data_IF_955713645269
#
_entry.id   IF_955713645269
#
_cell.length_a   1.000
_cell.length_b   1.000
_cell.length_c   1.000
_cell.angle_alpha   90.00
_cell.angle_beta   90.00
_cell.angle_gamma   90.00
#
_symmetry.space_group_name_H-M   'P 1'
#
loop_
_entity.id
_entity.type
_entity.pdbx_description
1 polymer ?
#
# COMPACT_ATOMS: atom_id res chain seq x y z
N UNK A 1 1.15 -3.02 10.37
CA UNK A 1 0.07 -3.47 9.03
C UNK A 1 -1.10 -4.72 10.42
N UNK A 2 -2.55 -3.87 10.00
CA UNK A 2 -3.58 -4.89 10.85
C UNK A 2 -3.61 -6.00 9.36
N UNK A 3 -3.84 -7.49 10.20
CA UNK A 3 -3.08 -8.67 9.44
C UNK A 3 -4.84 -9.55 9.35
N UNK A 4 -5.20 -8.93 10.13
CA UNK A 4 -6.53 -9.95 10.42
C UNK A 4 -7.84 -9.10 9.56
N UNK A 5 -8.57 -9.96 8.44
CA UNK A 5 -9.49 -8.69 7.38
C UNK A 5 -10.62 -8.17 8.27
N UNK A 6 -10.72 -8.46 9.25
CA UNK A 6 -12.19 -7.97 9.97
C UNK A 6 -12.10 -7.17 11.06
N UNK A 7 -10.50 -6.73 11.89
CA UNK A 7 -10.33 -5.67 12.06
C UNK A 7 -9.57 -4.57 11.32
N UNK A 8 -9.28 -4.71 9.69
CA UNK A 8 -9.00 -3.95 8.91
C UNK A 8 -10.44 -3.20 8.52
N UNK A 9 -11.30 -3.52 8.44
CA UNK A 9 -12.63 -3.15 7.99
C UNK A 9 -13.43 -2.34 9.11
N UNK A 10 -13.11 -2.70 10.32
CA UNK A 10 -13.49 -2.17 11.66
C UNK A 10 -12.71 -0.94 11.44
N UNK A 11 -11.68 -1.10 11.37
CA UNK A 11 -10.70 0.50 11.49
C UNK A 11 -10.73 1.05 10.29
N UNK A 12 -10.97 1.20 9.12
CA UNK A 12 -12.00 1.84 7.80
C UNK A 12 -12.66 2.50 8.28
N UNK A 13 -13.92 2.06 8.64
CA UNK A 13 -15.05 2.58 9.36
C UNK A 13 -14.85 3.91 10.10
N UNK A 14 -13.56 4.22 10.72
CA UNK A 14 -13.52 5.07 11.25
C UNK A 14 -12.89 6.51 10.59
N UNK A 15 -13.02 6.36 9.33
CA UNK A 15 -12.75 6.98 8.24
C UNK A 15 -11.52 7.79 8.00
N UNK A 16 -10.42 7.45 8.61
CA UNK A 16 -8.99 7.91 8.41
C UNK A 16 -8.40 7.35 7.30
N UNK A 17 -6.89 8.01 6.48
CA UNK A 17 -6.47 7.16 5.82
C UNK A 17 -5.72 5.99 6.27
N UNK A 18 -6.15 5.35 5.63
CA UNK A 18 -5.48 3.68 5.33
C UNK A 18 -3.79 3.47 4.46
N UNK A 19 -3.11 4.01 5.15
CA UNK A 19 -1.69 3.57 4.47
C UNK A 19 -0.88 2.78 4.19
N UNK A 20 -0.77 2.28 3.05
CA UNK A 20 0.06 0.68 2.71
C UNK A 20 1.59 1.35 2.32
N UNK A 21 2.14 1.56 3.18
CA UNK A 21 3.85 2.76 2.89
C UNK A 21 4.91 1.19 2.85
N UNK A 22 4.58 0.00 2.36
CA UNK A 22 5.56 -0.76 3.09
C UNK A 22 5.69 -1.59 1.60
N UNK A 23 5.73 -1.10 0.30
CA UNK A 23 5.75 -1.20 -1.44
C UNK A 23 7.01 -1.44 -1.73
N UNK A 24 7.09 -2.46 -2.17
CA UNK A 24 8.64 -3.40 -2.57
C UNK A 24 9.52 -3.65 -1.85
N UNK A 25 9.11 -4.18 0.20
CA UNK A 25 9.73 -4.51 1.07
C UNK A 25 9.04 -5.89 1.54
N UNK A 26 10.01 -7.00 1.63
CA UNK A 26 9.47 -8.41 2.12
C UNK A 26 10.57 -9.01 2.82
N UNK A 27 10.35 -8.79 3.69
CA UNK A 27 11.65 -10.05 4.88
C UNK A 27 10.94 -11.21 5.34
N UNK A 28 12.05 -12.28 5.25
CA UNK A 28 11.82 -13.57 5.55
C UNK A 28 11.34 -13.37 7.43
N UNK A 29 12.74 -12.60 7.66
CA UNK A 29 13.10 -12.37 8.82
C UNK A 29 12.42 -11.00 9.32
N UNK A 30 11.29 -10.66 9.96
CA UNK A 30 11.03 -9.45 10.35
C UNK A 30 11.38 -9.04 11.99
N UNK A 31 12.65 -8.66 11.94
CA UNK A 31 13.61 -8.11 13.17
C UNK A 31 12.49 -7.32 14.32
N UNK A 32 11.96 -6.33 13.95
CA UNK A 32 11.34 -6.20 14.52
C UNK A 32 9.87 -6.81 15.80
N UNK A 33 9.57 -7.63 15.01
CA UNK A 33 8.70 -8.74 15.38
C UNK A 33 8.72 -10.28 14.62
N UNK A 34 9.52 -11.10 15.22
CA UNK A 34 9.92 -12.48 14.80
C UNK A 34 8.58 -13.33 14.75
N UNK A 35 7.59 -12.81 15.37
CA UNK A 35 6.30 -13.49 15.32
C UNK A 35 5.38 -13.46 14.06
N UNK A 36 5.64 -12.38 13.09
CA UNK A 36 5.13 -11.88 12.07
C UNK A 36 5.12 -12.00 10.66
N UNK A 37 4.84 -12.71 9.96
CA UNK A 37 5.32 -12.95 8.53
C UNK A 37 5.03 -11.38 7.74
N UNK A 38 6.23 -10.62 7.53
CA UNK A 38 5.85 -9.10 6.21
C UNK A 38 4.75 -9.95 4.95
N UNK A 39 3.65 -9.10 5.19
CA UNK A 39 3.22 -9.09 3.45
C UNK A 39 4.17 -8.61 2.75
N UNK A 40 3.96 -9.46 1.62
CA UNK A 40 4.37 -9.07 0.36
C UNK A 40 3.76 -8.44 -0.61
N UNK A 41 3.76 -7.95 -1.77
CA UNK A 41 2.98 -6.78 -2.52
C UNK A 41 1.87 -7.65 -3.39
N UNK A 42 2.15 -8.91 -3.30
CA UNK A 42 0.53 -9.39 -3.34
C UNK A 42 -0.61 -9.06 -2.18
N UNK A 43 0.63 -10.10 -1.27
CA UNK A 43 -0.56 -9.92 0.04
C UNK A 43 -0.97 -8.04 0.02
N UNK A 44 -0.44 -7.20 0.00
CA UNK A 44 -0.75 -5.89 -0.15
C UNK A 44 -2.31 -5.19 -0.99
N UNK A 45 -1.37 -5.66 -2.35
CA UNK A 45 -2.57 -5.39 -3.52
C UNK A 45 -4.14 -6.26 -3.11
N UNK A 46 -3.93 -7.36 -2.57
CA UNK A 46 -5.09 -7.61 -1.86
C UNK A 46 -6.03 -7.47 -1.38
N UNK A 47 -5.15 -6.37 -0.33
CA UNK A 47 -5.74 -5.78 1.17
C UNK A 47 -6.12 -4.62 0.51
N UNK A 48 -5.72 -3.75 -0.40
CA UNK A 48 -6.38 -2.70 -1.31
C UNK A 48 -7.40 -3.43 -1.86
N UNK A 49 -7.00 -4.15 -2.75
CA UNK A 49 -8.82 -4.57 -3.15
C UNK A 49 -9.84 -4.60 -2.44
N UNK A 50 -9.74 -5.64 -0.96
CA UNK A 50 -10.29 -5.77 -0.41
C UNK A 50 -11.04 -3.98 -0.08
N UNK A 51 -10.66 -3.55 0.43
CA UNK A 51 -11.21 -2.03 0.65
C UNK A 51 -12.08 -1.54 -0.26
N UNK A 52 -10.96 -1.57 -1.40
CA UNK A 52 -11.89 -1.28 -2.61
C UNK A 52 -13.28 -1.87 -2.90
N UNK A 53 -13.50 -3.42 -2.71
CA UNK A 53 -14.92 -3.85 -2.91
C UNK A 53 -15.93 -3.52 -1.78
N UNK A 54 -15.34 -3.00 -0.58
CA UNK A 54 -15.98 -2.64 0.71
C UNK A 54 -16.57 -1.06 0.55
N UNK A 55 -15.86 -0.23 -0.45
CA UNK A 55 -15.89 1.10 -0.45
C UNK A 55 -15.65 1.96 -0.10
N UNK A 56 -13.88 1.57 0.49
CA UNK A 56 -13.21 2.49 1.35
C UNK A 56 -12.05 3.31 0.64
N UNK A 57 -12.02 3.27 -1.07
CA UNK A 57 -11.39 3.67 -1.77
C UNK A 57 -10.67 5.15 -1.84
N UNK A 58 -11.66 5.96 -0.97
CA UNK A 58 -11.17 7.56 -1.21
C UNK A 58 -10.03 7.79 0.13
N UNK A 59 -9.92 6.45 1.25
CA UNK A 59 -9.05 6.69 2.25
C UNK A 59 -7.64 5.94 2.14
N UNK A 60 -7.14 5.27 1.04
CA UNK A 60 -6.14 4.68 0.62
C UNK A 60 -4.94 5.49 0.16
N UNK A 61 -4.17 5.34 1.05
CA UNK A 61 -2.53 5.95 0.67
C UNK A 61 -1.51 4.82 0.27
N UNK A 62 -0.37 4.87 -0.32
CA UNK A 62 0.51 3.72 -0.49
C UNK A 62 1.88 4.21 -0.64
N UNK A 63 2.75 3.75 -0.51
CA UNK A 63 4.40 4.57 -0.49
C UNK A 63 5.08 2.86 -0.29
N UNK A 64 6.72 3.66 -0.32
CA UNK A 64 7.42 2.45 -0.40
C UNK A 64 8.36 2.63 0.64
N UNK A 65 8.21 3.56 2.00
CA UNK A 65 8.78 3.80 3.31
C UNK A 65 10.48 3.55 2.74
N UNK A 66 11.14 3.83 1.86
CA UNK A 66 12.68 4.35 1.88
C UNK A 66 12.84 5.09 2.91
N UNK A 67 13.50 4.20 4.10
CA UNK A 67 14.35 4.97 4.61
C UNK A 67 16.34 3.97 4.85
N UNK A 68 16.07 3.30 4.04
CA UNK A 68 17.51 2.78 3.59
C UNK A 68 18.54 2.88 2.55
N UNK A 69 19.51 2.93 2.70
CA UNK A 69 20.29 2.92 1.27
C UNK A 69 19.79 1.43 0.38
N UNK A 70 19.86 0.31 0.91
CA UNK A 70 19.51 -0.75 0.11
C UNK A 70 18.34 -0.82 -0.25
N UNK A 71 17.51 -0.40 -0.53
CA UNK A 71 16.22 -0.02 -1.08
C UNK A 71 16.35 1.64 -1.89
N UNK A 72 17.05 1.83 -2.24
CA UNK A 72 17.63 2.39 -3.77
C UNK A 72 18.07 1.41 -4.83
N UNK A 73 17.75 1.56 -5.97
CA UNK A 73 18.09 1.28 -7.08
C UNK A 73 19.61 1.29 -7.26
N UNK A 74 20.36 2.09 -6.83
CA UNK A 74 21.78 2.09 -6.86
C UNK A 74 22.49 1.19 -6.42
N UNK A 75 21.88 0.28 -5.13
CA UNK A 75 21.78 -0.35 -4.61
C UNK A 75 21.52 -1.68 -4.86
N UNK A 76 20.82 -1.90 -5.78
CA UNK A 76 19.81 -3.14 -5.80
C UNK A 76 18.48 -3.24 -5.42
N UNK A 77 17.87 -2.51 -4.52
CA UNK A 77 17.00 -1.85 -4.00
C UNK A 77 15.51 -2.00 -4.84
N UNK A 78 14.37 -1.84 -4.71
CA UNK A 78 13.50 -1.37 -5.68
C UNK A 78 13.00 -0.01 -5.95
N UNK A 79 13.17 0.84 -5.56
CA UNK A 79 13.05 2.20 -5.24
C UNK A 79 12.04 2.81 -5.44
N UNK A 80 11.78 4.34 -5.88
CA UNK A 80 10.91 4.58 -6.27
C UNK A 80 10.05 4.37 -7.19
N UNK A 81 10.32 4.01 -8.19
CA UNK A 81 9.80 3.90 -9.67
C UNK A 81 8.87 2.43 -9.14
N UNK A 82 8.93 1.52 -8.03
CA UNK A 82 8.73 0.71 -8.13
C UNK A 82 6.48 0.30 -8.33
N UNK A 83 6.33 1.20 -7.62
CA UNK A 83 4.85 1.47 -7.32
C UNK A 83 4.23 1.80 -9.15
N UNK A 84 4.84 2.28 -9.91
CA UNK A 84 4.34 2.95 -10.85
C UNK A 84 4.76 1.98 -12.04
N UNK A 85 5.91 1.28 -11.75
CA UNK A 85 6.46 -0.01 -13.06
C UNK A 85 6.13 -1.74 -12.77
N UNK A 86 5.91 -1.64 -11.15
CA UNK A 86 5.69 -2.49 -11.06
C UNK A 86 3.59 -3.08 -10.30
N UNK A 87 3.80 -2.04 -9.04
CA UNK A 87 2.49 -2.67 -8.91
C UNK A 87 1.24 -2.13 -9.37
N UNK A 88 1.43 -1.00 -10.21
CA UNK A 88 0.03 -0.33 -10.62
C UNK A 88 -0.54 -1.18 -11.71
N UNK A 89 0.43 -1.77 -12.75
CA UNK A 89 0.24 -3.02 -13.78
C UNK A 89 -0.48 -4.38 -13.14
N UNK A 90 0.35 -4.45 -12.20
CA UNK A 90 -0.63 -6.04 -11.08
C UNK A 90 -1.91 -5.62 -10.81
N UNK A 91 -1.82 -4.64 -9.66
CA UNK A 91 -3.16 -4.11 -9.63
C UNK A 91 -4.10 -3.64 -10.36
N UNK A 92 -4.05 -3.39 -12.12
CA UNK A 92 -5.17 -3.49 -13.11
C UNK A 92 -5.36 -5.01 -13.22
N UNK A 93 -4.45 -5.51 -13.65
CA UNK A 93 -4.24 -6.90 -14.00
C UNK A 93 -5.33 -7.77 -13.02
N UNK A 94 -5.66 -7.23 -11.66
CA UNK A 94 -5.79 -7.97 -10.96
C UNK A 94 -7.69 -7.11 -10.44
N UNK A 95 -7.73 -6.33 -11.56
CA UNK A 95 -9.29 -5.47 -11.59
C UNK A 95 -9.55 -4.58 -10.77
N UNK A 96 -8.21 -3.53 -10.48
CA UNK A 96 -8.54 -2.45 -10.00
C UNK A 96 -8.32 -1.77 -11.25
N UNK A 97 -9.61 -0.78 -10.87
CA UNK A 97 -9.75 -0.20 -12.34
C UNK A 97 -8.54 1.56 -12.33
N UNK A 98 -8.38 1.82 -13.50
CA UNK A 98 -7.76 3.19 -13.64
C UNK A 98 -8.18 4.36 -12.56
N UNK A 99 -9.47 4.69 -12.49
CA UNK A 99 -10.39 5.36 -11.83
C UNK A 99 -9.90 5.62 -10.26
N UNK A 100 -9.90 4.15 -9.68
CA UNK A 100 -9.62 3.98 -8.63
C UNK A 100 -7.87 4.27 -8.35
N UNK A 101 -7.12 3.95 -9.20
CA UNK A 101 -5.79 3.81 -9.52
C UNK A 101 -5.51 5.19 -9.16
N UNK A 102 -6.04 6.49 -9.77
CA UNK A 102 -6.17 7.72 -9.78
C UNK A 102 -6.51 8.46 -8.28
N UNK A 103 -7.75 7.86 -7.80
CA UNK A 103 -7.96 7.68 -5.96
C UNK A 103 -6.52 7.95 -5.39
N UNK A 104 -6.37 6.73 -5.52
CA UNK A 104 -4.62 6.47 -4.66
C UNK A 104 -3.38 7.13 -4.70
N UNK A 105 -3.07 7.34 -6.27
CA UNK A 105 -1.86 7.91 -6.52
C UNK A 105 -2.45 9.49 -6.50
N UNK A 106 -3.50 10.61 -6.89
CA UNK A 106 -3.40 11.43 -6.98
C UNK A 106 -4.42 12.18 -5.93
N UNK A 107 -5.72 11.80 -6.16
CA UNK A 107 -7.05 12.68 -5.14
C UNK A 107 -6.41 12.34 -3.86
N UNK A 108 -6.42 11.04 -3.42
CA UNK A 108 -6.49 10.83 -1.95
C UNK A 108 -5.13 11.65 -1.40
N UNK A 109 -3.88 11.41 -2.11
CA UNK A 109 -2.59 11.93 -1.42
C UNK A 109 -2.68 13.58 -1.57
N UNK A 110 -3.11 14.41 -2.70
CA UNK A 110 -4.06 15.96 -2.83
C UNK A 110 -4.63 16.20 -1.59
N UNK A 111 -5.70 15.47 -1.42
CA UNK A 111 -6.96 15.87 -0.20
C UNK A 111 -6.31 15.66 1.20
N UNK A 112 -5.63 15.01 1.25
CA UNK A 112 -5.08 14.80 2.53
C UNK A 112 -3.69 15.74 3.24
N UNK A 113 -3.08 16.18 2.02
CA UNK A 113 -1.66 17.11 2.43
C UNK A 113 -2.24 18.57 2.02
N UNK A 114 -3.26 19.08 1.31
CA UNK A 114 -3.59 20.34 1.57
C UNK A 114 -4.42 20.57 2.84
N UNK A 115 -3.95 21.98 3.53
CA UNK A 115 -3.98 22.70 4.50
C UNK A 115 -5.55 23.63 3.56
N UNK A 116 -6.29 23.61 4.98
CA UNK A 116 -7.30 24.69 4.49
C UNK A 116 -7.08 26.07 5.30
#
# INVERSE_FOLDING_TARGET
TILDKKELLEFAQLGCYLEFDLFGTELLHYQFNPAIDMPNDNKRIKRVRLLVDEGYEDRILMAHDIHTKHRLMKYGGHGYSHILTNIVPKMLLRGITENVLDKILIENPKQWLTFK
#
